data_IF_873175474894
#
_entry.id   IF_873175474894
#
_cell.length_a   1.000
_cell.length_b   1.000
_cell.length_c   1.000
_cell.angle_alpha   90.00
_cell.angle_beta   90.00
_cell.angle_gamma   90.00
#
_symmetry.space_group_name_H-M   'P 1'
#
loop_
_entity.id
_entity.type
_entity.pdbx_description
1 polymer ?
#
# COMPACT_ATOMS: atom_id res chain seq x y z
N UNK A 1 -36.72 -29.79 3.21
CA UNK A 1 -35.46 -29.08 3.77
C UNK A 1 -33.95 -29.31 3.90
N UNK A 2 -33.95 -28.68 2.43
CA UNK A 2 -31.84 -28.95 2.36
C UNK A 2 -31.55 -28.11 3.09
N UNK A 3 -30.64 -27.95 4.53
CA UNK A 3 -29.51 -26.96 4.49
C UNK A 3 -28.74 -26.21 3.69
N UNK A 4 -29.04 -25.31 3.86
CA UNK A 4 -28.07 -23.79 3.00
C UNK A 4 -26.47 -24.78 3.49
N UNK A 5 -25.71 -25.17 2.87
CA UNK A 5 -24.22 -25.14 3.24
C UNK A 5 -23.59 -24.24 3.41
N UNK A 6 -23.42 -23.32 4.63
CA UNK A 6 -22.48 -22.03 4.80
C UNK A 6 -21.17 -22.43 4.05
N UNK A 7 -20.97 -21.40 2.66
CA UNK A 7 -19.94 -21.25 2.02
C UNK A 7 -19.16 -20.77 3.05
N UNK A 8 -18.36 -20.92 3.64
CA UNK A 8 -17.23 -20.39 4.68
C UNK A 8 -16.14 -19.52 4.12
N UNK A 9 -16.73 -18.15 4.35
CA UNK A 9 -16.07 -17.06 2.85
C UNK A 9 -14.50 -17.34 3.35
N UNK A 10 -13.45 -17.33 2.86
CA UNK A 10 -11.93 -17.62 2.83
C UNK A 10 -11.90 -16.27 2.97
N UNK A 11 -12.16 -15.24 4.54
CA UNK A 11 -12.05 -14.17 4.53
C UNK A 11 -10.23 -13.57 5.07
N UNK A 12 -9.74 -13.71 3.79
CA UNK A 12 -8.88 -13.13 4.04
C UNK A 12 -7.48 -11.52 4.37
N UNK A 13 -9.19 -10.97 4.76
CA UNK A 13 -8.99 -9.95 5.85
C UNK A 13 -9.58 -9.71 7.14
N UNK A 14 -9.13 -10.56 7.85
CA UNK A 14 -9.37 -10.66 9.48
C UNK A 14 -9.55 -9.44 9.98
N UNK A 15 -9.62 -7.98 9.59
CA UNK A 15 -10.06 -7.37 9.88
C UNK A 15 -11.67 -6.77 9.30
N UNK A 16 -12.68 -7.37 10.24
CA UNK A 16 -14.14 -6.93 9.80
C UNK A 16 -14.40 -5.29 9.85
N UNK A 17 -14.89 -4.64 8.80
CA UNK A 17 -15.66 -3.30 8.81
C UNK A 17 -15.66 -2.69 10.29
N UNK A 18 -15.48 -1.56 10.90
CA UNK A 18 -15.70 -0.75 12.14
C UNK A 18 -16.81 -0.02 11.57
N UNK A 19 -17.94 -0.09 12.16
CA UNK A 19 -18.95 0.62 12.55
C UNK A 19 -18.42 1.54 12.64
N UNK A 20 -18.11 2.99 12.59
CA UNK A 20 -17.78 4.20 13.19
C UNK A 20 -18.64 5.53 13.28
N UNK A 21 -18.77 6.07 14.09
CA UNK A 21 -19.51 7.32 13.91
C UNK A 21 -18.44 8.78 13.46
N UNK A 22 -18.53 8.87 12.50
CA UNK A 22 -17.77 10.01 11.59
C UNK A 22 -18.47 11.05 11.88
N UNK A 23 -17.71 12.27 12.38
CA UNK A 23 -18.07 13.74 12.90
C UNK A 23 -18.23 14.80 11.95
N UNK A 24 -19.33 15.45 12.34
CA UNK A 24 -19.54 16.61 11.28
C UNK A 24 -18.25 17.66 11.36
N UNK A 25 -18.00 17.66 10.12
CA UNK A 25 -16.65 18.48 9.97
C UNK A 25 -15.92 17.87 8.89
N UNK A 26 -15.87 16.24 9.23
CA UNK A 26 -14.92 15.55 8.60
C UNK A 26 -15.25 15.77 7.04
N UNK A 27 -13.79 15.32 6.20
CA UNK A 27 -13.84 15.73 4.79
C UNK A 27 -14.11 14.16 4.07
N UNK A 28 -14.53 13.70 3.01
CA UNK A 28 -14.61 12.46 2.13
C UNK A 28 -14.74 13.09 0.91
N UNK A 29 -13.26 12.18 0.25
CA UNK A 29 -12.97 12.63 -0.84
C UNK A 29 -13.92 11.02 -1.77
N UNK A 30 -14.67 11.74 -2.67
CA UNK A 30 -15.97 10.40 -3.40
C UNK A 30 -15.07 9.93 -4.10
N UNK A 31 -15.45 8.63 -4.35
CA UNK A 31 -14.78 7.63 -5.23
C UNK A 31 -15.76 6.71 -6.21
N UNK A 32 -16.99 7.86 -6.55
CA UNK A 32 -17.79 7.27 -7.35
C UNK A 32 -17.77 8.15 -9.01
N UNK A 33 -18.28 7.51 -10.07
CA UNK A 33 -18.29 8.01 -10.96
C UNK A 33 -18.91 9.63 -11.06
N UNK A 34 -19.98 9.62 -10.29
CA UNK A 34 -21.10 10.67 -10.09
C UNK A 34 -20.73 11.76 -9.06
N UNK A 35 -20.52 11.75 -8.53
CA UNK A 35 -19.49 12.69 -7.24
C UNK A 35 -18.08 13.05 -7.41
N UNK A 36 -16.86 11.89 -8.05
CA UNK A 36 -16.02 12.62 -8.76
C UNK A 36 -15.82 12.46 -9.86
N UNK A 37 -17.06 12.51 -10.88
CA UNK A 37 -16.79 13.32 -12.51
C UNK A 37 -15.51 14.28 -12.76
N UNK A 38 -15.09 14.45 -13.61
CA UNK A 38 -14.43 15.32 -14.54
C UNK A 38 -14.76 15.11 -15.75
N UNK A 39 -15.39 15.87 -16.83
CA UNK A 39 -16.02 15.68 -18.20
C UNK A 39 -16.32 14.32 -18.12
N UNK A 40 -17.25 14.11 -17.70
CA UNK A 40 -18.51 12.79 -17.51
C UNK A 40 -17.42 11.80 -17.21
N UNK A 41 -16.35 11.79 -16.56
CA UNK A 41 -15.33 10.39 -16.35
C UNK A 41 -15.01 10.29 -15.08
N UNK A 42 -14.63 9.89 -14.36
CA UNK A 42 -13.94 9.09 -13.18
C UNK A 42 -12.78 10.00 -13.10
N UNK A 43 -12.46 11.08 -12.42
CA UNK A 43 -11.12 11.48 -12.40
C UNK A 43 -10.04 10.89 -11.16
N UNK A 44 -9.38 9.93 -11.70
CA UNK A 44 -7.90 9.59 -11.06
C UNK A 44 -7.05 10.17 -10.27
N UNK A 45 -6.94 11.62 -10.10
CA UNK A 45 -6.59 12.21 -9.36
C UNK A 45 -6.89 12.20 -8.12
N UNK A 46 -8.19 11.30 -7.59
CA UNK A 46 -8.25 11.75 -6.32
C UNK A 46 -7.62 10.47 -5.68
N UNK A 47 -7.22 9.36 -6.48
CA UNK A 47 -6.32 8.53 -5.79
C UNK A 47 -4.51 9.41 -5.52
N UNK A 48 -4.71 10.31 -6.50
CA UNK A 48 -2.99 11.42 -6.32
C UNK A 48 -3.29 11.81 -5.04
N UNK A 49 -4.31 12.64 -4.77
CA UNK A 49 -4.66 13.37 -3.54
C UNK A 49 -4.35 11.96 -2.50
N UNK A 50 -5.09 11.27 -2.68
CA UNK A 50 -5.51 10.42 -1.03
C UNK A 50 -3.51 9.68 -0.67
N UNK A 51 -3.05 9.41 -1.91
CA UNK A 51 -1.82 9.62 -1.79
C UNK A 51 -0.53 10.27 -1.26
N UNK A 52 -0.68 11.65 -1.77
CA UNK A 52 -0.30 12.93 -0.84
C UNK A 52 -0.27 12.97 0.49
N UNK A 53 -1.97 13.46 0.67
CA UNK A 53 -2.52 13.38 2.01
C UNK A 53 -1.98 12.39 3.17
N UNK A 54 -1.80 10.86 2.68
CA UNK A 54 -1.01 9.43 3.37
C UNK A 54 0.81 10.04 3.28
N UNK A 55 1.31 10.69 2.62
CA UNK A 55 2.75 10.78 2.14
C UNK A 55 3.16 12.13 3.31
N UNK A 56 1.97 13.38 4.02
CA UNK A 56 1.98 14.01 4.27
C UNK A 56 1.47 14.07 5.80
N UNK A 57 1.34 12.38 6.23
CA UNK A 57 1.25 11.86 7.57
C UNK A 57 -0.54 11.88 8.03
N UNK A 58 -1.66 12.56 6.77
CA UNK A 58 -3.03 12.51 7.23
C UNK A 58 -3.59 11.08 6.92
N UNK A 59 -3.53 10.16 8.55
CA UNK A 59 -4.78 9.15 8.20
C UNK A 59 -5.83 9.30 7.16
N UNK A 60 -6.18 8.29 6.48
CA UNK A 60 -7.33 8.27 5.60
C UNK A 60 -8.66 6.54 5.69
N UNK A 61 -9.17 7.15 6.42
CA UNK A 61 -10.79 5.87 6.58
C UNK A 61 -11.28 5.25 5.08
N UNK A 62 -10.94 4.38 4.80
CA UNK A 62 -11.27 3.91 3.44
C UNK A 62 -13.03 3.13 4.04
N UNK A 63 -13.71 3.72 3.78
CA UNK A 63 -15.01 3.54 3.96
C UNK A 63 -15.69 2.56 3.15
N UNK A 64 -15.87 1.54 3.19
CA UNK A 64 -16.63 0.14 2.33
C UNK A 64 -17.47 -0.81 3.23
N UNK A 65 -18.55 -0.39 2.58
CA UNK A 65 -20.25 -1.37 3.58
C UNK A 65 -19.75 -2.39 3.60
N UNK A 66 -19.57 -3.26 4.57
CA UNK A 66 -19.71 -4.63 4.44
C UNK A 66 -20.48 -5.71 3.86
N UNK A 67 -20.59 -6.88 2.96
CA UNK A 67 -21.46 -7.48 2.51
C UNK A 67 -21.97 -6.72 1.54
N UNK A 68 -21.39 -5.83 1.13
CA UNK A 68 -22.91 -4.74 -0.16
C UNK A 68 -22.44 -5.42 -1.27
N UNK A 69 -23.41 -5.45 -2.31
CA UNK A 69 -23.83 -5.70 -3.49
C UNK A 69 -22.79 -5.18 -4.55
N UNK A 70 -22.19 -5.35 -5.50
CA UNK A 70 -21.66 -4.39 -6.84
C UNK A 70 -22.04 -3.25 -6.77
N UNK A 71 -21.27 -2.10 -6.73
CA UNK A 71 -22.42 -0.70 -7.30
C UNK A 71 -23.12 -0.37 -6.43
N UNK A 72 -23.30 -0.75 -5.19
CA UNK A 72 -24.06 -0.29 -3.64
C UNK A 72 -23.58 0.74 -2.85
N UNK A 73 -23.93 1.63 -2.66
CA UNK A 73 -23.97 2.69 -1.66
C UNK A 73 -23.20 2.23 -0.44
N UNK A 74 -21.97 2.72 -0.10
CA UNK A 74 -21.05 2.71 0.87
C UNK A 74 -21.80 3.40 2.25
N UNK A 75 -22.65 4.79 2.16
CA UNK A 75 -22.79 5.55 2.81
C UNK A 75 -23.78 6.74 2.38
N UNK A 76 -24.70 6.80 2.93
CA UNK A 76 -25.68 7.90 2.63
C UNK A 76 -25.51 9.22 3.65
N UNK A 77 -25.51 10.74 3.69
CA UNK A 77 -25.61 11.64 4.52
C UNK A 77 -25.56 13.07 3.90
N UNK A 78 -25.85 14.23 4.66
CA UNK A 78 -25.72 15.43 4.20
C UNK A 78 -24.79 16.26 4.41
N UNK A 79 -24.29 16.40 2.68
CA UNK A 79 -22.76 16.97 2.69
C UNK A 79 -22.93 18.12 1.73
N UNK A 80 -22.25 19.47 1.85
CA UNK A 80 -21.60 20.27 1.48
C UNK A 80 -19.91 19.96 0.55
N UNK A 81 -20.11 20.60 -0.95
CA UNK A 81 -18.73 20.08 -1.50
C UNK A 81 -18.24 21.22 -0.92
N UNK A 82 -16.32 21.71 -0.86
CA UNK A 82 -15.92 22.11 -0.38
C UNK A 82 -14.78 22.59 -1.70
N UNK A 83 -14.56 21.52 -2.08
CA UNK A 83 -13.65 21.52 -3.77
C UNK A 83 -13.49 20.95 -4.56
N UNK A 84 -13.49 21.11 -5.58
CA UNK A 84 -12.67 22.67 -6.04
C UNK A 84 -13.58 23.66 -6.14
N UNK A 85 -15.38 23.79 -5.88
CA UNK A 85 -15.80 24.45 -5.75
C UNK A 85 -17.29 24.15 -4.96
N UNK A 86 -17.32 24.97 -4.04
CA UNK A 86 -18.41 25.10 -3.59
C UNK A 86 -19.91 24.68 -3.68
N UNK A 87 -21.01 23.52 -3.53
CA UNK A 87 -22.19 23.49 -3.74
C UNK A 87 -22.70 22.91 -2.56
N UNK A 88 -24.14 23.39 -2.02
CA UNK A 88 -25.19 23.49 -1.28
C UNK A 88 -24.72 22.28 -0.87
N UNK A 89 -25.52 22.19 0.82
CA UNK A 89 -25.48 20.74 1.21
C UNK A 89 -26.87 20.00 0.71
N UNK A 90 -26.39 18.86 0.54
CA UNK A 90 -27.40 18.38 -0.24
C UNK A 90 -27.34 16.93 0.75
N UNK A 91 -28.26 15.92 0.54
CA UNK A 91 -28.25 14.03 0.72
C UNK A 91 -27.61 13.89 -0.34
N UNK A 92 -26.16 13.06 -0.32
CA UNK A 92 -25.45 12.50 -0.63
C UNK A 92 -24.90 10.99 -0.32
N UNK A 93 -25.06 10.23 -1.58
CA UNK A 93 -25.02 8.81 -1.67
C UNK A 93 -23.29 8.44 -2.38
N UNK A 94 -22.21 8.18 -1.24
CA UNK A 94 -21.11 7.76 -1.64
C UNK A 94 -20.73 6.15 -1.93
N UNK A 95 -20.54 6.00 -2.90
CA UNK A 95 -20.45 4.63 -3.48
C UNK A 95 -18.71 3.87 -3.71
N UNK A 96 -18.34 3.08 -3.96
CA UNK A 96 -16.87 2.53 -4.55
C UNK A 96 -15.80 3.23 -3.83
N UNK A 97 -16.43 2.96 -2.61
CA UNK A 97 -15.22 2.76 -1.49
C UNK A 97 -14.55 4.12 -1.28
N UNK A 98 -15.39 5.44 -0.90
CA UNK A 98 -14.94 6.79 -0.49
C UNK A 98 -14.03 6.54 0.83
N UNK A 99 -13.32 7.68 0.68
CA UNK A 99 -12.08 7.75 1.78
C UNK A 99 -12.53 9.24 2.37
N UNK A 100 -12.36 8.61 3.65
CA UNK A 100 -13.00 9.71 4.78
C UNK A 100 -11.13 10.70 5.82
N UNK A 101 -11.49 11.66 5.94
CA UNK A 101 -10.58 12.54 6.62
C UNK A 101 -11.38 12.91 7.56
N UNK A 102 -10.56 12.74 8.97
CA UNK A 102 -11.36 13.02 10.05
C UNK A 102 -11.22 14.40 10.50
N UNK A 103 -12.05 14.82 11.02
CA UNK A 103 -12.26 16.97 11.66
C UNK A 103 -10.99 17.32 12.00
N UNK A 104 -10.35 16.59 13.06
CA UNK A 104 -8.95 16.70 13.54
C UNK A 104 -7.70 16.61 12.91
N UNK A 105 -8.04 16.85 11.62
CA UNK A 105 -6.93 16.68 10.37
C UNK A 105 -7.32 17.37 9.02
N UNK A 106 -8.68 17.91 9.30
CA UNK A 106 -9.45 18.42 8.01
C UNK A 106 -8.47 20.43 7.91
N UNK A 107 -8.31 20.71 8.72
CA UNK A 107 -7.26 22.03 8.44
C UNK A 107 -5.81 21.83 7.74
N UNK A 108 -5.06 20.76 7.77
CA UNK A 108 -3.81 20.15 7.39
C UNK A 108 -4.05 19.27 6.50
N UNK A 109 -4.99 18.67 6.11
CA UNK A 109 -5.81 18.13 4.69
C UNK A 109 -6.18 19.33 3.45
N UNK A 110 -6.98 20.34 4.31
CA UNK A 110 -7.22 21.22 3.33
C UNK A 110 -6.11 21.99 2.35
N UNK A 111 -4.84 22.20 3.20
CA UNK A 111 -3.58 22.79 2.83
C UNK A 111 -3.33 22.03 1.56
N UNK A 112 -3.15 20.49 1.95
CA UNK A 112 -2.87 19.94 0.78
C UNK A 112 -3.49 19.63 -0.27
N UNK A 113 -5.09 19.49 0.20
CA UNK A 113 -5.97 19.42 -1.13
C UNK A 113 -5.97 21.01 -2.09
N UNK A 114 -5.58 21.48 -1.07
CA UNK A 114 -5.92 23.12 -2.25
C UNK A 114 -4.29 23.18 -3.11
N UNK A 115 -3.19 23.08 -2.36
CA UNK A 115 -1.45 23.05 -3.08
C UNK A 115 -1.50 21.84 -3.96
N UNK A 116 -2.54 20.75 -4.21
CA UNK A 116 -2.76 19.52 -5.55
C UNK A 116 -3.41 19.77 -6.41
N UNK A 117 -4.70 20.87 -5.94
CA UNK A 117 -6.14 21.22 -6.64
C UNK A 117 -6.11 19.84 -7.60
N UNK A 118 -6.06 19.45 -9.08
CA UNK A 118 -6.74 18.80 -9.46
C UNK A 118 -7.85 18.22 -9.42
N UNK A 119 -8.48 19.18 -9.75
CA UNK A 119 -10.27 19.55 -9.86
C UNK A 119 -10.66 18.10 -9.29
N UNK A 120 -10.15 17.64 -7.98
CA UNK A 120 -10.16 16.33 -7.18
C UNK A 120 -11.96 17.10 -6.09
N UNK A 121 -12.81 16.43 -6.32
CA UNK A 121 -14.00 17.17 -5.90
C UNK A 121 -14.09 16.06 -3.67
N UNK A 122 -13.67 16.85 -3.01
CA UNK A 122 -14.49 16.89 -1.86
C UNK A 122 -15.37 17.69 -0.89
N UNK A 123 -15.76 16.65 -0.66
CA UNK A 123 -17.25 16.77 0.27
C UNK A 123 -17.12 17.57 1.86
N UNK A 124 -17.78 18.01 2.77
CA UNK A 124 -17.52 17.88 3.85
C UNK A 124 -18.61 17.76 4.88
N UNK A 125 -19.01 16.55 5.37
CA UNK A 125 -20.12 16.12 6.21
C UNK A 125 -20.43 17.50 7.24
N UNK A 126 -21.60 17.27 7.47
CA UNK A 126 -22.60 18.22 7.91
C UNK A 126 -23.22 18.05 9.14
N UNK A 127 -23.13 16.84 9.26
CA UNK A 127 -24.01 16.08 10.79
C UNK A 127 -22.94 14.99 10.71
N UNK A 128 -23.09 14.31 12.07
CA UNK A 128 -22.59 13.07 12.55
C UNK A 128 -23.32 11.71 11.75
N UNK A 129 -22.16 10.58 11.32
CA UNK A 129 -22.72 10.05 10.60
C UNK A 129 -22.22 8.76 10.73
N UNK A 130 -22.55 7.01 10.71
CA UNK A 130 -22.38 6.14 11.39
C UNK A 130 -22.08 5.38 10.04
N UNK A 131 -20.45 4.98 9.60
CA UNK A 131 -19.80 4.72 8.32
C UNK A 131 -19.22 3.44 8.89
N UNK A 132 -19.27 2.31 8.01
CA UNK A 132 -18.54 1.32 7.89
C UNK A 132 -17.05 1.81 7.56
N UNK A 133 -16.00 1.27 8.07
CA UNK A 133 -14.66 1.68 7.85
C UNK A 133 -13.88 -0.16 7.58
N UNK A 134 -13.83 -0.13 6.56
CA UNK A 134 -12.84 -1.67 5.91
C UNK A 134 -11.71 -1.37 6.72
N UNK A 135 -10.84 -0.11 6.32
CA UNK A 135 -9.56 0.36 7.00
C UNK A 135 -9.18 1.67 7.07
N UNK A 136 -8.48 1.90 8.01
CA UNK A 136 -8.08 2.96 8.44
C UNK A 136 -6.39 3.38 8.12
N UNK A 137 -6.22 4.18 6.91
CA UNK A 137 -4.59 3.84 6.09
C UNK A 137 -4.11 5.03 6.66
N UNK A 138 -2.89 4.50 6.99
CA UNK A 138 -1.96 4.98 7.50
C UNK A 138 -0.29 4.95 6.90
N UNK A 139 -0.05 4.45 6.26
CA UNK A 139 1.30 3.79 5.21
C UNK A 139 1.37 4.74 4.58
N UNK A 140 2.73 5.02 4.00
CA UNK A 140 2.66 5.91 2.89
C UNK A 140 3.27 5.36 1.37
N UNK A 141 1.99 5.09 0.30
CA UNK A 141 2.50 4.04 -0.53
C UNK A 141 3.38 4.64 -1.56
N UNK A 142 4.07 3.93 -1.77
CA UNK A 142 5.31 3.62 -2.84
C UNK A 142 5.58 2.83 -3.49
N UNK A 143 5.43 2.36 -4.81
CA UNK A 143 5.50 1.86 -5.79
C UNK A 143 6.91 1.26 -6.37
N UNK A 144 7.20 0.02 -6.47
CA UNK A 144 8.07 -0.45 -8.07
C UNK A 144 7.04 -1.11 -8.75
N UNK A 145 7.65 -0.59 -9.78
CA UNK A 145 7.71 -1.10 -11.20
C UNK A 145 8.33 -1.50 -11.65
N UNK A 146 8.51 -2.66 -11.89
CA UNK A 146 9.27 -3.93 -12.23
C UNK A 146 9.16 -3.85 -13.93
N UNK A 147 10.36 -3.79 -14.65
CA UNK A 147 10.64 -3.49 -16.06
C UNK A 147 10.87 -5.11 -16.80
N UNK A 148 11.06 -6.27 -16.39
CA UNK A 148 12.11 -7.40 -16.52
C UNK A 148 11.02 -7.75 -17.91
N UNK A 149 9.92 -7.27 -18.40
CA UNK A 149 9.75 -7.32 -19.49
C UNK A 149 9.31 -6.13 -20.93
N UNK A 150 10.27 -4.71 -20.29
CA UNK A 150 10.25 -3.59 -21.02
C UNK A 150 8.60 -3.00 -20.75
N UNK A 151 7.76 -2.77 -20.28
CA UNK A 151 6.50 -2.46 -20.67
C UNK A 151 6.11 -1.52 -19.07
N UNK A 152 7.15 -0.96 -18.29
CA UNK A 152 6.39 0.05 -17.31
C UNK A 152 5.81 1.48 -17.50
N UNK A 153 5.46 2.07 -18.82
CA UNK A 153 5.11 2.42 -18.97
C UNK A 153 3.62 2.41 -18.90
N UNK A 154 3.26 1.46 -19.14
CA UNK A 154 1.28 1.17 -18.74
C UNK A 154 0.98 1.54 -17.32
N UNK A 155 2.05 0.77 -16.38
CA UNK A 155 1.59 1.28 -14.76
C UNK A 155 2.14 2.69 -14.40
N UNK A 156 3.13 3.21 -14.81
CA UNK A 156 3.76 4.36 -14.86
C UNK A 156 2.90 5.52 -15.28
N UNK A 157 2.00 5.30 -16.46
CA UNK A 157 1.67 6.04 -17.04
C UNK A 157 -0.36 6.41 -16.24
N UNK A 158 -0.36 5.48 -15.68
CA UNK A 158 -1.46 5.18 -14.96
C UNK A 158 -1.39 6.31 -13.92
N UNK A 159 -0.17 5.90 -13.08
CA UNK A 159 0.54 6.74 -12.02
C UNK A 159 0.38 8.02 -12.57
N UNK A 160 1.05 8.33 -13.18
CA UNK A 160 1.39 9.87 -14.05
C UNK A 160 -0.48 10.46 -14.17
N UNK A 161 -1.51 9.32 -14.76
CA UNK A 161 -2.62 10.38 -14.98
C UNK A 161 -3.40 10.40 -13.88
N UNK A 162 -2.98 9.69 -12.55
CA UNK A 162 -3.61 10.24 -11.27
C UNK A 162 -2.56 11.33 -10.21
N UNK A 163 -1.83 11.66 -11.25
CA UNK A 163 -0.89 13.00 -10.11
C UNK A 163 -0.18 12.58 -9.65
N UNK A 164 0.74 11.43 -9.54
CA UNK A 164 1.48 10.11 -8.53
C UNK A 164 2.94 10.76 -8.94
N UNK A 165 3.66 11.29 -8.44
CA UNK A 165 5.42 11.77 -9.21
C UNK A 165 6.63 10.86 -8.94
N UNK A 166 6.82 10.42 -9.90
CA UNK A 166 8.28 9.48 -10.02
C UNK A 166 9.06 10.00 -9.52
N UNK A 167 10.12 8.70 -8.51
CA UNK A 167 11.00 8.76 -7.61
C UNK A 167 10.64 9.10 -6.20
N UNK A 168 9.42 9.71 -6.29
CA UNK A 168 8.43 9.85 -4.60
C UNK A 168 7.55 8.66 -4.49
N UNK A 169 6.42 9.19 -5.21
CA UNK A 169 5.73 7.99 -4.85
C UNK A 169 5.49 6.53 -6.08
N UNK A 170 6.46 6.14 -6.60
CA UNK A 170 6.66 5.03 -7.88
C UNK A 170 8.13 5.40 -8.35
N UNK A 171 8.83 4.22 -8.58
CA UNK A 171 9.63 4.23 -8.92
C UNK A 171 9.90 3.04 -10.08
N UNK A 172 10.57 2.80 -11.13
CA UNK A 172 10.92 1.75 -11.85
C UNK A 172 12.57 0.45 -11.43
N UNK A 173 11.98 -0.32 -11.31
CA UNK A 173 13.25 -1.53 -11.11
C UNK A 173 13.39 -1.89 -12.20
N UNK A 174 14.71 -1.87 -12.82
CA UNK A 174 14.95 -3.05 -14.01
C UNK A 174 14.35 -4.42 -13.87
N UNK A 175 14.45 -5.01 -12.90
CA UNK A 175 14.34 -6.38 -12.59
C UNK A 175 13.66 -6.67 -11.39
N UNK A 176 12.42 -7.65 -10.76
CA UNK A 176 12.42 -7.92 -9.89
C UNK A 176 13.10 -9.08 -9.06
N UNK A 177 14.81 -9.25 -9.48
CA UNK A 177 15.95 -9.21 -9.03
C UNK A 177 16.48 -8.22 -8.20
N UNK A 178 16.09 -6.92 -8.27
CA UNK A 178 16.12 -5.90 -7.45
C UNK A 178 15.37 -5.78 -5.90
N UNK A 179 14.06 -6.47 -5.96
CA UNK A 179 12.80 -6.45 -4.67
C UNK A 179 13.05 -7.52 -3.91
N UNK A 180 13.33 -7.61 -2.50
CA UNK A 180 13.21 -8.50 -1.35
C UNK A 180 12.48 -7.50 0.08
N UNK A 181 12.79 -8.35 0.85
CA UNK A 181 12.20 -7.79 2.27
C UNK A 181 12.96 -6.92 2.83
N UNK A 182 13.73 -6.12 2.20
CA UNK A 182 14.36 -4.65 2.23
C UNK A 182 14.07 -4.12 1.57
N UNK A 183 13.36 -3.92 0.32
CA UNK A 183 13.53 -3.22 -0.37
C UNK A 183 12.32 -1.80 -0.19
N UNK A 184 12.69 -0.60 -0.20
CA UNK A 184 11.56 0.45 0.60
C UNK A 184 10.79 0.92 -0.19
N UNK A 185 9.43 -0.21 -0.78
CA UNK A 185 8.06 0.06 -1.43
C UNK A 185 7.10 -0.58 -0.27
N UNK A 186 6.04 -0.26 -0.61
CA UNK A 186 4.98 -0.65 0.17
C UNK A 186 4.28 -1.37 -0.92
N UNK A 187 4.49 -1.33 -2.36
CA UNK A 187 4.04 -1.88 -3.54
C UNK A 187 4.99 -2.37 -4.67
N UNK A 188 4.98 -3.13 -4.80
CA UNK A 188 5.42 -3.79 -6.18
C UNK A 188 4.63 -3.88 -7.51
N UNK A 189 4.92 -3.75 -8.75
CA UNK A 189 4.12 -4.27 -9.89
C UNK A 189 4.43 -4.48 -11.57
N UNK A 190 4.66 -5.98 -11.37
CA UNK A 190 4.96 -5.85 -13.21
C UNK A 190 3.64 -6.31 -14.20
N UNK A 191 3.73 -4.74 -15.00
CA UNK A 191 2.47 -4.40 -15.98
C UNK A 191 2.70 -6.01 -17.04
N UNK A 192 3.48 -6.37 -17.39
CA UNK A 192 4.24 -7.54 -18.68
C UNK A 192 5.62 -8.34 -18.65
N UNK A 193 5.59 -9.36 -17.78
CA UNK A 193 7.13 -10.15 -18.08
C UNK A 193 6.35 -11.40 -18.65
N UNK A 194 7.29 -12.45 -19.92
CA UNK A 194 7.16 -13.02 -20.50
C UNK A 194 7.44 -14.37 -19.52
N UNK A 195 9.35 -13.90 -19.32
CA UNK A 195 10.08 -14.77 -18.64
C UNK A 195 10.40 -14.24 -17.12
N UNK A 196 9.86 -15.15 -16.12
CA UNK A 196 9.83 -14.78 -14.84
C UNK A 196 10.49 -16.10 -14.27
N UNK A 197 11.92 -15.91 -13.62
CA UNK A 197 12.51 -17.32 -13.15
C UNK A 197 11.79 -17.40 -11.46
N UNK A 198 12.49 -18.70 -11.27
CA UNK A 198 12.03 -19.30 -9.76
C UNK A 198 12.93 -18.31 -8.70
N UNK A 199 14.28 -17.46 -8.72
CA UNK A 199 14.49 -16.82 -8.46
C UNK A 199 14.12 -15.18 -7.70
N UNK A 200 13.43 -14.82 -9.17
CA UNK A 200 12.77 -13.41 -8.92
C UNK A 200 11.74 -14.08 -8.24
N UNK A 201 10.79 -15.60 -8.25
CA UNK A 201 9.50 -15.31 -7.67
C UNK A 201 9.56 -15.57 -6.15
N UNK A 202 11.27 -15.97 -5.65
CA UNK A 202 11.22 -15.81 -4.46
C UNK A 202 11.52 -14.70 -3.41
N UNK A 203 12.32 -13.06 -4.87
CA UNK A 203 12.50 -11.96 -4.53
C UNK A 203 11.13 -11.90 -4.21
N UNK A 204 9.81 -11.66 -5.18
CA UNK A 204 8.28 -11.27 -4.46
C UNK A 204 8.45 -11.90 -3.18
N UNK A 205 8.49 -13.29 -3.19
CA UNK A 205 7.77 -13.66 -1.92
C UNK A 205 8.34 -13.18 -0.80
N UNK A 206 9.82 -12.84 -0.64
CA UNK A 206 10.45 -12.21 0.58
C UNK A 206 9.61 -10.73 0.45
N UNK A 207 9.98 -10.14 -0.22
CA UNK A 207 8.78 -8.78 -0.33
C UNK A 207 7.55 -8.80 0.46
N UNK A 208 6.83 -9.80 -0.29
CA UNK A 208 5.26 -10.03 0.33
C UNK A 208 5.72 -10.51 1.70
N UNK A 209 6.24 -10.97 2.29
CA UNK A 209 6.71 -11.92 3.95
C UNK A 209 6.93 -10.17 4.38
N UNK A 210 7.47 -9.51 3.58
CA UNK A 210 7.69 -8.28 4.83
C UNK A 210 7.16 -7.24 4.68
N UNK A 211 5.37 -7.20 4.43
CA UNK A 211 4.89 -6.51 4.16
C UNK A 211 4.01 -5.72 2.96
N UNK A 212 5.06 -6.62 2.37
CA UNK A 212 4.61 -5.92 0.74
C UNK A 212 3.76 -5.99 -0.12
N UNK A 213 3.13 -5.59 -1.12
CA UNK A 213 2.03 -5.89 -1.48
C UNK A 213 2.61 -5.72 -3.39
N UNK A 214 1.91 -7.32 -3.84
CA UNK A 214 2.17 -7.33 -5.46
C UNK A 214 1.04 -6.99 -6.35
N UNK A 215 1.50 -6.64 -7.41
CA UNK A 215 0.15 -6.73 -8.45
C UNK A 215 1.12 -7.65 -9.80
N UNK A 216 0.72 -8.58 -10.36
CA UNK A 216 1.27 -9.18 -11.49
C UNK A 216 -0.20 -8.74 -13.02
N UNK A 217 0.70 -8.20 -13.92
CA UNK A 217 -0.76 -8.11 -14.72
C UNK A 217 -0.02 -8.58 -16.11
N UNK A 218 -1.53 -9.28 -17.02
CA UNK A 218 -1.19 -9.76 -18.50
C UNK A 218 -0.32 -10.84 -18.24
N UNK A 219 0.28 -10.92 -19.36
CA UNK A 219 1.30 -12.34 -19.02
C UNK A 219 2.29 -12.31 -18.17
N UNK A 220 2.56 -11.14 -17.18
CA UNK A 220 3.09 -11.51 -15.65
C UNK A 220 2.04 -11.98 -15.33
N UNK A 221 0.73 -12.20 -15.36
CA UNK A 221 -0.20 -13.70 -14.56
C UNK A 221 0.57 -14.76 -14.92
N UNK A 222 0.61 -15.17 -16.07
CA UNK A 222 1.55 -16.27 -16.21
C UNK A 222 2.39 -17.39 -15.49
N UNK A 223 3.50 -15.77 -15.38
CA UNK A 223 4.47 -16.17 -15.58
C UNK A 223 5.29 -16.32 -14.02
N UNK A 224 4.58 -15.41 -13.47
CA UNK A 224 4.78 -15.57 -11.60
C UNK A 224 3.49 -16.50 -11.07
N UNK A 225 2.54 -17.22 -12.11
CA UNK A 225 1.80 -18.85 -11.55
C UNK A 225 2.42 -19.50 -12.36
N UNK A 226 3.76 -19.91 -13.19
CA UNK A 226 3.91 -20.99 -13.61
C UNK A 226 4.20 -21.88 -12.96
N UNK A 227 3.97 -23.30 -13.48
CA UNK A 227 4.07 -24.75 -13.20
C UNK A 227 5.23 -24.58 -12.09
N UNK A 228 6.22 -24.66 -12.38
CA UNK A 228 7.83 -25.07 -11.74
C UNK A 228 7.79 -24.13 -10.44
N UNK A 229 7.37 -22.77 -10.28
CA UNK A 229 7.78 -22.26 -8.89
C UNK A 229 6.35 -20.93 -9.06
N UNK A 230 5.21 -21.39 -8.57
CA UNK A 230 3.83 -20.85 -8.59
C UNK A 230 4.46 -20.03 -7.60
N UNK A 231 4.24 -18.37 -7.56
CA UNK A 231 3.84 -17.35 -6.26
C UNK A 231 2.55 -18.16 -5.42
N UNK A 232 1.13 -18.53 -5.86
CA UNK A 232 0.70 -18.92 -5.27
C UNK A 232 -0.34 -19.67 -5.75
N UNK A 233 -0.66 -19.92 -7.34
CA UNK A 233 -1.64 -20.73 -7.69
C UNK A 233 -0.38 -21.08 -9.73
N UNK A 234 -1.00 -22.19 -9.90
CA UNK A 234 -0.16 -22.92 -10.92
C UNK A 234 -1.62 -22.26 -12.06
N UNK A 235 -0.77 -21.52 -12.80
CA UNK A 235 -1.72 -21.31 -14.20
C UNK A 235 -1.53 -23.00 -14.97
N UNK A 236 -2.92 -22.50 -15.78
CA UNK A 236 -4.25 -22.99 -16.49
C UNK A 236 -4.05 -23.12 -17.69
N UNK A 237 -4.54 -21.61 -18.16
CA UNK A 237 -5.35 -21.48 -19.33
C UNK A 237 -5.55 -19.92 -19.03
N UNK A 238 -5.43 -19.55 -20.43
CA UNK A 238 -6.29 -18.67 -21.03
C UNK A 238 -7.33 -17.94 -22.10
N UNK A 239 -8.56 -18.35 -21.79
CA UNK A 239 -9.49 -19.33 -22.39
C UNK A 239 -10.18 -18.01 -23.47
N UNK A 240 -9.73 -16.40 -22.86
CA UNK A 240 -10.69 -15.96 -23.34
C UNK A 240 -11.41 -14.94 -22.26
N UNK A 241 -12.49 -13.61 -22.68
CA UNK A 241 -14.18 -13.60 -21.76
C UNK A 241 -15.03 -14.37 -23.11
N UNK A 242 -15.76 -15.12 -22.86
CA UNK A 242 -17.02 -15.30 -23.97
C UNK A 242 -18.08 -15.31 -23.61
N UNK A 243 -18.86 -14.98 -22.23
CA UNK A 243 -19.82 -14.24 -21.54
C UNK A 243 -19.60 -12.79 -21.00
N UNK A 244 -20.33 -12.51 -20.01
CA UNK A 244 -20.01 -11.05 -19.92
C UNK A 244 -19.22 -11.35 -18.34
N UNK A 245 -18.50 -9.72 -18.45
CA UNK A 245 -17.84 -9.77 -16.79
C UNK A 245 -18.95 -9.58 -15.53
N UNK A 246 -18.81 -10.79 -14.68
CA UNK A 246 -19.10 -10.65 -13.14
C UNK A 246 -18.29 -10.34 -12.20
N UNK A 247 -18.90 -9.89 -11.12
CA UNK A 247 -18.13 -9.63 -9.94
C UNK A 247 -18.83 -10.14 -8.70
N UNK A 248 -16.99 -10.35 -7.97
CA UNK A 248 -17.87 -11.31 -6.64
C UNK A 248 -17.06 -10.41 -5.80
N UNK A 249 -17.19 -10.77 -4.55
CA UNK A 249 -16.63 -9.85 -3.14
C UNK A 249 -16.65 -8.63 -3.15
N UNK A 250 -17.73 -7.59 -3.50
CA UNK A 250 -18.12 -6.24 -4.15
C UNK A 250 -17.25 -5.46 -2.57
N UNK A 251 -17.36 -5.59 -1.34
CA UNK A 251 -16.89 -5.44 -0.26
C UNK A 251 -15.34 -5.31 -0.08
N UNK A 252 -14.30 -6.19 -1.14
CA UNK A 252 -12.69 -5.82 -1.05
C UNK A 252 -12.13 -4.71 -1.84
N UNK A 253 -11.41 -3.99 -0.63
CA UNK A 253 -10.31 -2.67 -1.73
C UNK A 253 -10.35 -3.15 -2.96
N UNK A 254 -9.45 -3.98 -3.54
CA UNK A 254 -9.21 -4.27 -4.83
C UNK A 254 -10.37 -3.55 -5.99
N UNK A 255 -11.84 -4.13 -5.73
CA UNK A 255 -12.83 -4.01 -6.90
C UNK A 255 -14.05 -2.65 -6.69
N UNK A 256 -12.87 -1.78 -5.70
CA UNK A 256 -13.52 -0.81 -5.33
C UNK A 256 -14.16 0.44 -6.65
N UNK A 257 -14.76 0.30 -7.41
CA UNK A 257 -14.76 0.47 -8.81
C UNK A 257 -16.64 0.95 -9.16
N UNK A 258 -17.04 1.76 -10.05
CA UNK A 258 -18.09 2.39 -10.17
C UNK A 258 -18.58 1.57 -11.75
N UNK A 259 -19.50 0.29 -12.04
CA UNK A 259 -20.02 -0.06 -13.09
C UNK A 259 -18.63 -1.12 -13.64
N UNK A 260 -18.70 -1.57 -14.65
CA UNK A 260 -17.93 -2.57 -15.79
C UNK A 260 -16.47 -2.10 -15.35
N UNK A 261 -15.71 -3.44 -16.52
CA UNK A 261 -14.38 -3.66 -16.88
C UNK A 261 -14.58 -3.42 -18.15
N UNK A 262 -13.37 -3.42 -19.02
CA UNK A 262 -12.92 -3.44 -20.25
C UNK A 262 -12.71 -5.05 -20.87
N UNK A 263 -13.12 -5.79 -21.66
CA UNK A 263 -12.68 -6.67 -22.65
C UNK A 263 -11.08 -6.26 -23.33
N UNK A 264 -10.68 -5.21 -23.13
CA UNK A 264 -9.29 -4.87 -24.17
C UNK A 264 -8.00 -5.54 -24.08
N UNK A 265 -7.85 -5.69 -25.49
CA UNK A 265 -6.48 -5.61 -25.83
C UNK A 265 -5.80 -6.93 -25.35
N UNK A 266 -4.64 -7.28 -26.35
CA UNK A 266 -3.67 -8.65 -25.69
C UNK A 266 -4.20 -10.13 -26.01
N UNK A 267 -3.09 -10.90 -25.49
CA UNK A 267 -3.48 -12.14 -25.10
C UNK A 267 -3.77 -13.40 -24.06
N UNK A 268 -3.85 -12.20 -22.72
CA UNK A 268 -4.30 -12.87 -21.68
C UNK A 268 -5.40 -11.95 -21.31
N UNK A 269 -6.41 -12.12 -21.95
CA UNK A 269 -7.76 -11.57 -21.81
C UNK A 269 -8.40 -11.92 -20.25
N UNK A 270 -8.27 -12.88 -20.00
CA UNK A 270 -8.71 -13.70 -18.97
C UNK A 270 -7.34 -14.78 -18.81
N UNK A 271 -8.22 -15.54 -17.43
CA UNK A 271 -6.40 -16.64 -16.42
C UNK A 271 -7.51 -17.53 -16.11
N UNK A 272 -7.06 -18.96 -16.13
CA UNK A 272 -7.34 -20.10 -15.22
C UNK A 272 -6.38 -20.78 -14.53
N UNK A 273 -6.68 -20.77 -12.83
CA UNK A 273 -5.71 -21.71 -12.16
C UNK A 273 -6.20 -23.19 -12.09
N UNK A 274 -5.15 -23.97 -11.80
CA UNK A 274 -5.38 -25.68 -11.42
C UNK A 274 -6.12 -25.40 -10.64
N UNK A 275 -5.77 -24.26 -8.66
CA UNK A 275 -6.05 -24.43 -7.62
C UNK A 275 -6.30 -23.28 -7.46
N UNK A 276 -8.07 -23.08 -7.02
CA UNK A 276 -8.34 -21.67 -5.96
C UNK A 276 -7.81 -21.37 -4.68
N UNK A 277 -6.48 -20.50 -4.40
CA UNK A 277 -6.18 -20.85 -3.31
C UNK A 277 -6.62 -19.56 -2.49
N UNK A 278 -7.96 -18.71 -3.07
CA UNK A 278 -7.90 -16.89 -2.78
C UNK A 278 -9.38 -16.84 -3.38
N UNK A 279 -9.63 -15.72 -3.60
CA UNK A 279 -11.00 -14.83 -3.57
C UNK A 279 -11.19 -14.30 -5.45
N UNK A 280 -11.52 -14.83 -5.94
CA UNK A 280 -12.63 -14.41 -7.41
C UNK A 280 -13.32 -13.11 -6.59
N UNK A 281 -12.66 -11.92 -7.90
CA UNK A 281 -13.18 -10.29 -8.19
C UNK A 281 -13.81 -10.29 -9.48
N UNK A 282 -13.56 -10.45 -10.60
CA UNK A 282 -14.38 -10.38 -11.48
C UNK A 282 -13.55 -11.35 -12.77
N UNK A 283 -14.92 -12.26 -13.13
CA UNK A 283 -14.73 -13.09 -13.92
C UNK A 283 -15.92 -13.88 -15.11
N UNK A 284 -15.71 -14.58 -16.06
CA UNK A 284 -16.33 -14.95 -17.27
C UNK A 284 -18.02 -15.09 -16.21
N UNK A 285 -18.96 -15.06 -16.63
CA UNK A 285 -19.98 -15.53 -16.59
C UNK A 285 -20.62 -16.92 -17.07
N UNK A 286 -20.07 -17.16 -18.08
CA UNK A 286 -19.45 -18.52 -19.00
C UNK A 286 -18.91 -19.70 -17.78
N UNK A 287 -18.22 -19.02 -16.69
CA UNK A 287 -16.85 -19.99 -16.45
C UNK A 287 -16.76 -19.19 -14.94
N UNK A 288 -17.16 -19.81 -13.95
CA UNK A 288 -16.87 -19.35 -12.53
C UNK A 288 -15.53 -19.71 -12.37
N UNK A 289 -14.49 -20.20 -12.90
CA UNK A 289 -13.50 -20.40 -12.71
C UNK A 289 -12.33 -19.74 -13.54
N UNK A 290 -12.93 -18.48 -14.56
CA UNK A 290 -12.06 -17.87 -15.69
C UNK A 290 -11.95 -16.44 -15.53
N UNK A 291 -11.19 -16.36 -15.07
CA UNK A 291 -10.98 -14.99 -14.02
C UNK A 291 -10.36 -13.47 -15.11
N UNK A 292 -11.13 -12.41 -14.80
CA UNK A 292 -10.56 -10.74 -15.14
C UNK A 292 -9.53 -10.74 -14.13
N UNK A 293 -10.64 -10.56 -13.08
CA UNK A 293 -9.14 -10.16 -11.77
C UNK A 293 -9.36 -11.09 -10.20
N UNK A 294 -8.35 -11.35 -9.88
CA UNK A 294 -8.01 -12.57 -8.76
C UNK A 294 -7.35 -11.48 -7.54
N UNK A 295 -7.65 -12.37 -6.27
CA UNK A 295 -6.49 -11.45 -5.35
C UNK A 295 -6.36 -12.60 -4.00
N UNK A 296 -5.18 -12.49 -3.48
CA UNK A 296 -4.96 -13.69 -2.50
C UNK A 296 -3.86 -12.93 -1.32
N UNK A 297 -4.27 -13.33 0.07
CA UNK A 297 -3.30 -13.21 0.87
C UNK A 297 -2.30 -14.47 1.11
N UNK A 298 -1.10 -14.29 0.87
CA UNK A 298 -0.20 -14.82 1.27
C UNK A 298 -0.15 -15.43 2.88
N UNK A 299 -0.83 -16.85 2.83
CA UNK A 299 -0.58 -17.55 4.14
C UNK A 299 0.59 -17.50 5.31
N UNK A 300 1.99 -17.36 4.47
CA UNK A 300 3.22 -17.78 5.07
C UNK A 300 3.46 -16.26 5.29
N UNK A 301 2.56 -14.81 5.18
CA UNK A 301 3.60 -13.84 5.65
C UNK A 301 3.50 -13.46 7.34
N UNK A 302 4.04 -13.60 8.20
CA UNK A 302 4.15 -13.17 9.34
C UNK A 302 4.00 -12.04 9.81
N UNK A 303 3.76 -10.89 8.31
CA UNK A 303 2.95 -9.41 8.93
C UNK A 303 1.12 -9.66 8.78
N UNK A 304 0.70 -8.84 9.68
CA UNK A 304 -0.47 -8.85 10.18
C UNK A 304 -1.41 -8.02 9.23
N UNK A 305 -0.52 -7.29 8.73
CA UNK A 305 -1.54 -6.14 7.15
C UNK A 305 -0.51 -6.12 6.09
N UNK A 306 -0.89 -6.27 5.19
CA UNK A 306 0.20 -6.61 3.88
C UNK A 306 0.66 -8.16 3.12
N UNK A 307 1.19 -8.57 2.56
CA UNK A 307 1.56 -9.90 1.74
C UNK A 307 0.39 -9.93 0.53
N UNK A 308 0.25 -8.97 0.07
CA UNK A 308 -1.16 -9.21 -0.70
C UNK A 308 -1.14 -9.27 -2.10
N UNK A 309 -0.93 -10.62 -3.04
CA UNK A 309 -1.36 -10.33 -4.19
C UNK A 309 -2.37 -10.31 -4.99
N UNK A 310 -2.26 -9.40 -6.09
CA UNK A 310 -3.27 -9.16 -7.24
C UNK A 310 -2.81 -9.61 -8.60
N UNK A 311 -4.36 -9.69 -9.19
CA UNK A 311 -4.23 -9.96 -10.75
C UNK A 311 -5.16 -9.45 -11.58
N UNK A 312 -4.41 -8.95 -12.55
CA UNK A 312 -5.36 -8.64 -13.24
C UNK A 312 -4.87 -8.96 -14.95
N UNK A 313 -6.05 -9.16 -15.91
CA UNK A 313 -5.93 -9.67 -17.43
C UNK A 313 -5.79 -8.05 -17.79
N UNK A 314 -5.47 -8.50 -19.56
CA UNK A 314 -5.07 -7.30 -19.90
C UNK A 314 -4.49 -6.22 -19.91
N UNK A 315 -3.86 -5.39 -19.92
CA UNK A 315 -3.19 -4.08 -19.86
C UNK A 315 -3.03 -2.99 -20.97
N UNK A 316 -4.17 -2.60 -22.33
CA UNK A 316 -4.33 -1.48 -23.30
C UNK A 316 -5.43 -0.91 -22.67
N UNK A 317 -5.62 -0.06 -21.06
CA UNK A 317 -6.30 0.57 -20.45
C UNK A 317 -6.10 1.64 -21.44
N UNK A 318 -7.23 2.57 -22.36
CA UNK A 318 -7.64 3.66 -22.93
C UNK A 318 -7.90 4.72 -21.49
N UNK A 319 -8.05 5.93 -22.08
CA UNK A 319 -8.94 6.58 -21.36
C UNK A 319 -10.59 7.05 -22.12
N UNK A 320 -10.84 6.66 -22.76
CA UNK A 320 -12.03 6.44 -23.48
C UNK A 320 -13.24 6.75 -23.03
N UNK A 321 -13.38 5.96 -21.82
CA UNK A 321 -14.52 5.77 -20.83
C UNK A 321 -14.07 5.85 -19.36
N UNK A 322 -15.36 4.53 -18.85
CA UNK A 322 -15.14 4.54 -17.14
C UNK A 322 -14.89 3.13 -17.08
N UNK A 323 -15.74 2.23 -18.23
CA UNK A 323 -14.69 1.24 -17.74
C UNK A 323 -13.08 0.59 -18.37
N UNK A 324 -12.42 1.40 -19.73
CA UNK A 324 -10.57 1.43 -19.28
C UNK A 324 -10.44 2.40 -18.13
N UNK A 325 -10.74 3.43 -17.48
CA UNK A 325 -10.96 3.94 -15.87
C UNK A 325 -10.90 2.82 -14.96
N UNK A 326 -11.69 2.10 -15.05
CA UNK A 326 -12.01 1.34 -13.95
C UNK A 326 -10.59 -0.13 -13.70
N UNK A 327 -10.23 -0.38 -15.01
CA UNK A 327 -9.38 -1.01 -15.13
C UNK A 327 -8.05 -0.77 -14.35
N UNK A 328 -7.65 0.98 -14.48
CA UNK A 328 -6.49 1.84 -13.87
C UNK A 328 -7.14 1.73 -12.54
N UNK A 329 -8.10 2.09 -12.15
CA UNK A 329 -8.61 2.13 -10.44
C UNK A 329 -7.78 0.58 -9.75
N UNK A 330 -8.37 -0.52 -10.63
CA UNK A 330 -7.81 -2.13 -9.74
C UNK A 330 -6.35 -1.78 -9.63
N UNK A 331 -5.54 -1.35 -10.59
CA UNK A 331 -4.13 -1.27 -9.89
C UNK A 331 -4.15 0.15 -8.62
N UNK A 332 -4.73 0.79 -9.28
CA UNK A 332 -4.17 2.28 -7.57
C UNK A 332 -5.16 1.74 -6.70
N UNK A 333 -6.19 0.64 -6.41
CA UNK A 333 -6.75 0.16 -5.45
C UNK A 333 -5.92 -0.73 -4.75
N UNK A 334 -4.81 -1.42 -5.79
CA UNK A 334 -4.04 -2.38 -4.88
C UNK A 334 -2.49 -1.53 -4.59
N UNK A 335 -2.42 -0.69 -5.22
CA UNK A 335 -1.32 0.88 -4.23
C UNK A 335 -1.66 1.00 -3.37
N UNK A 336 -3.09 1.27 -2.89
CA UNK A 336 -3.93 1.80 -1.78
C UNK A 336 -3.78 0.95 -0.57
N UNK A 337 -4.18 -0.19 -1.08
CA UNK A 337 -3.95 -1.48 0.21
C UNK A 337 -3.41 -1.22 0.99
N UNK A 338 -3.77 -1.27 2.20
CA UNK A 338 -2.87 -1.70 3.65
C UNK A 338 -1.54 -2.66 3.36
N UNK A 339 -0.59 -1.86 4.26
CA UNK A 339 1.11 -2.36 3.89
C UNK A 339 1.42 -1.74 5.69
N UNK A 340 2.25 -3.07 6.18
CA UNK A 340 2.68 -2.66 7.26
C UNK A 340 4.46 -2.99 6.99
N UNK A 341 4.63 -2.21 6.36
CA UNK A 341 5.87 -2.44 5.45
C UNK A 341 7.07 -1.38 6.43
N UNK A 342 7.26 -1.74 7.31
CA UNK A 342 8.45 -1.07 8.03
C UNK A 342 9.40 -1.62 8.28
N UNK A 343 10.60 -1.22 7.36
CA UNK A 343 12.23 -1.05 7.20
C UNK A 343 12.25 -0.92 9.05
N UNK A 344 12.97 -1.29 9.47
CA UNK A 344 14.13 -1.00 10.92
C UNK A 344 15.01 -0.78 9.74
N UNK A 345 16.03 0.43 10.26
CA UNK A 345 17.70 0.51 9.96
C UNK A 345 18.22 -1.17 10.04
N UNK A 346 19.29 -1.14 10.28
CA UNK A 346 19.98 -2.84 10.50
C UNK A 346 21.80 -1.90 10.78
N UNK A 347 22.08 -2.25 11.99
CA UNK A 347 23.68 -2.30 11.92
C UNK A 347 23.98 -3.69 11.95
N UNK A 348 24.53 -3.88 10.62
CA UNK A 348 24.83 -5.62 9.85
C UNK A 348 26.59 -5.70 9.88
N UNK A 349 27.46 -4.45 11.09
CA UNK A 349 28.50 -4.73 10.93
C UNK A 349 28.93 -5.72 11.74
N UNK A 350 29.87 -6.52 11.39
CA UNK A 350 30.52 -7.77 11.76
C UNK A 350 31.16 -7.78 13.13
N UNK A 351 30.70 -8.80 14.33
CA UNK A 351 31.50 -8.11 15.84
C UNK A 351 32.59 -8.75 16.01
N UNK A 352 32.92 -9.10 14.80
CA UNK A 352 34.84 -9.22 15.53
C UNK A 352 35.35 -8.26 16.11
N UNK A 353 36.42 -7.97 16.45
CA UNK A 353 37.25 -7.49 17.70
C UNK A 353 38.64 -6.53 16.68
N UNK A 354 38.97 -5.71 16.85
CA UNK A 354 40.17 -5.24 16.11
C UNK A 354 40.55 -4.45 17.25
N UNK A 355 42.32 -4.13 16.73
CA UNK A 355 43.11 -3.34 17.54
C UNK A 355 42.62 -1.86 16.89
N UNK A 356 44.03 -1.24 17.64
CA UNK A 356 43.89 0.47 17.93
C UNK A 356 44.10 0.83 16.30
N UNK A 357 45.33 -0.18 15.61
CA UNK A 357 45.98 0.21 14.65
C UNK A 357 45.41 0.10 13.25
N UNK A 358 43.63 -0.66 13.58
CA UNK A 358 43.13 -1.00 12.56
C UNK A 358 41.67 -0.23 11.99
N UNK A 359 41.26 -0.74 11.26
CA UNK A 359 39.56 0.19 10.93
C UNK A 359 38.51 -1.02 10.70
N UNK A 360 37.17 -0.19 10.84
CA UNK A 360 36.44 -1.23 10.95
C UNK A 360 35.47 -1.07 9.23
N UNK A 361 35.41 -1.82 8.37
CA UNK A 361 33.83 -1.11 7.56
C UNK A 361 32.49 -1.60 8.28
N UNK A 362 31.79 0.09 8.97
CA UNK A 362 30.37 -0.16 8.92
C UNK A 362 29.67 -0.66 7.93
N UNK A 363 28.80 -1.42 7.75
CA UNK A 363 27.69 -2.19 7.37
C UNK A 363 26.38 -1.89 7.60
N UNK A 364 25.56 -1.03 6.78
CA UNK A 364 23.92 -1.09 7.68
C UNK A 364 23.04 -1.04 5.97
N UNK A 365 21.80 -1.67 6.22
CA UNK A 365 20.92 -2.11 5.71
C UNK A 365 19.38 -1.21 6.03
N UNK A 366 18.67 -1.21 5.69
CA UNK A 366 19.22 -0.34 3.93
C UNK A 366 20.14 0.54 3.82
N UNK A 367 21.00 0.58 2.54
CA UNK A 367 21.98 1.29 2.69
C UNK A 367 21.38 3.76 2.13
N UNK A 368 22.28 4.40 2.73
CA UNK A 368 21.82 5.65 2.48
C UNK A 368 21.88 6.66 3.53
N UNK A 369 21.82 5.31 5.22
CA UNK A 369 21.80 5.70 6.41
C UNK A 369 23.46 6.85 6.89
N UNK A 370 23.05 7.13 8.00
CA UNK A 370 24.34 7.83 8.23
C UNK A 370 24.40 6.91 9.70
N UNK A 371 26.21 7.37 10.08
CA UNK A 371 26.59 6.45 11.41
C UNK A 371 26.79 7.51 12.33
N UNK A 372 26.70 7.16 13.41
CA UNK A 372 27.28 7.57 14.74
C UNK A 372 27.84 6.73 15.80
N UNK A 373 28.88 7.50 16.57
CA UNK A 373 29.29 6.86 17.90
C UNK A 373 28.28 7.37 18.54
N UNK A 374 28.06 6.22 19.15
CA UNK A 374 27.32 6.32 20.63
C UNK A 374 28.22 6.43 21.76
N UNK A 375 29.20 5.89 22.04
CA UNK A 375 30.05 5.82 23.65
C UNK A 375 31.21 5.57 23.02
N UNK A 376 31.94 5.63 23.62
CA UNK A 376 33.31 5.33 23.78
C UNK A 376 34.68 6.78 23.33
N UNK A 377 34.44 6.84 22.02
CA UNK A 377 35.10 7.64 21.30
C UNK A 377 35.75 6.67 19.87
N UNK A 378 36.92 7.31 19.05
CA UNK A 378 37.11 7.66 17.69
C UNK A 378 36.23 8.24 16.96
N UNK A 379 36.35 7.74 15.62
CA UNK A 379 36.23 8.93 14.47
C UNK A 379 35.45 7.69 12.97
N UNK A 380 34.40 8.45 12.75
CA UNK A 380 33.37 7.73 11.77
C UNK A 380 33.92 8.72 10.06
N UNK A 381 34.69 7.97 9.38
CA UNK A 381 34.76 9.06 7.71
C UNK A 381 33.98 7.49 6.92
N UNK A 382 32.74 8.46 5.98
CA UNK A 382 31.71 8.13 5.59
C UNK A 382 31.24 6.76 6.18
N UNK A 383 31.96 4.81 5.63
CA UNK A 383 31.36 3.65 7.04
C UNK A 383 32.57 3.22 7.54
N UNK A 384 34.16 4.01 7.55
CA UNK A 384 34.93 3.56 8.30
C UNK A 384 35.21 4.05 9.84
N UNK A 385 34.84 3.07 10.82
CA UNK A 385 35.25 3.04 11.89
C UNK A 385 36.72 3.66 11.85
N UNK A 386 37.29 4.39 12.70
CA UNK A 386 38.99 4.43 13.25
C UNK A 386 38.13 4.55 14.72
N UNK A 387 39.63 3.59 15.53
CA UNK A 387 39.50 3.73 16.97
C UNK A 387 40.54 4.88 17.50
N UNK A 388 40.19 5.13 18.90
CA UNK A 388 40.96 6.42 19.41
C UNK A 388 42.33 5.47 20.31
N UNK A 389 43.17 5.24 20.68
CA UNK A 389 44.27 4.93 21.21
C UNK A 389 43.32 4.46 22.71
N UNK A 390 43.95 3.38 22.72
CA UNK A 390 43.17 2.71 23.76
C UNK A 390 44.51 1.92 25.10
N UNK A 391 44.14 2.09 26.48
CA UNK A 391 45.11 1.47 27.15
C UNK A 391 44.60 0.07 28.11
N UNK A 392 43.47 -0.50 27.33
CA UNK A 392 42.81 -1.38 27.87
C UNK A 392 41.37 -1.93 26.81
N UNK A 393 41.14 -3.35 26.73
CA UNK A 393 40.06 -3.63 25.40
C UNK A 393 39.09 -2.70 26.14
N UNK A 394 37.97 -2.26 25.08
CA UNK A 394 36.98 -1.28 25.14
C UNK A 394 35.89 -1.69 24.25
N UNK A 395 35.02 -1.68 24.63
CA UNK A 395 33.34 -1.70 23.75
C UNK A 395 32.78 -0.58 23.34
N UNK A 396 32.79 -0.24 22.09
CA UNK A 396 32.43 0.89 21.42
C UNK A 396 30.86 0.57 21.26
N UNK A 397 29.84 1.63 21.36
CA UNK A 397 28.71 1.80 20.58
C UNK A 397 28.45 2.19 19.28
N UNK A 398 28.11 2.10 17.90
CA UNK A 398 28.16 2.82 16.87
C UNK A 398 26.38 2.65 16.39
N UNK A 399 25.60 3.29 16.19
CA UNK A 399 24.58 3.55 15.79
C UNK A 399 24.48 3.82 14.08
N UNK A 400 23.36 2.92 13.33
CA UNK A 400 23.06 3.57 12.18
C UNK A 400 21.44 3.70 12.29
N UNK A 401 21.41 5.24 11.54
CA UNK A 401 20.26 5.84 11.50
C UNK A 401 20.09 6.16 9.99
N UNK A 402 18.88 5.55 9.47
CA UNK A 402 18.01 5.96 8.08
C UNK A 402 17.12 7.72 8.56
N UNK A 403 17.11 8.18 7.17
CA UNK A 403 16.16 9.28 7.41
C UNK A 403 14.63 8.80 7.81
N UNK A 404 14.01 9.09 8.28
CA UNK A 404 12.55 8.94 8.37
C UNK A 404 12.08 8.86 6.96
N UNK A 405 11.23 7.74 5.98
CA UNK A 405 11.16 7.79 4.97
C UNK A 405 9.78 6.52 5.02
N UNK A 406 9.12 6.87 3.48
CA UNK A 406 8.02 5.72 3.25
C UNK A 406 7.74 4.42 3.98
N UNK A 407 9.00 3.97 3.94
CA UNK A 407 9.19 2.67 5.09
C UNK A 407 10.34 2.52 5.52
N UNK A 408 11.15 3.61 6.05
CA UNK A 408 12.10 3.60 7.52
C UNK A 408 11.31 4.25 8.63
N UNK A 409 11.61 3.36 9.88
CA UNK A 409 11.23 3.97 10.86
C UNK A 409 12.52 4.45 11.44
N UNK A 410 13.05 5.94 11.60
CA UNK A 410 14.02 6.58 12.18
C UNK A 410 14.28 5.69 13.87
N UNK A 411 13.51 4.67 14.73
CA UNK A 411 13.59 4.17 15.69
C UNK A 411 13.65 2.68 15.71
N UNK A 412 14.91 2.27 15.68
CA UNK A 412 15.22 0.70 16.48
C UNK A 412 15.80 1.04 17.52
N UNK A 413 16.17 0.18 18.76
CA UNK A 413 16.66 0.19 19.80
C UNK A 413 17.47 -1.29 19.52
N UNK A 414 18.71 -0.89 19.49
CA UNK A 414 19.81 -2.03 19.65
C UNK A 414 20.15 -1.83 21.08
N UNK A 415 20.78 -2.26 21.96
CA UNK A 415 21.03 -2.67 22.77
C UNK A 415 22.02 -4.34 22.99
N UNK A 416 22.96 -4.26 22.96
CA UNK A 416 23.70 -5.80 22.91
C UNK A 416 23.11 -6.72 24.14
N UNK A 417 22.40 -6.70 24.41
CA UNK A 417 22.13 -7.28 25.70
C UNK A 417 20.54 -7.18 26.23
N UNK A 418 19.54 -8.18 26.32
CA UNK A 418 17.80 -7.83 26.20
C UNK A 418 17.55 -7.38 27.51
N UNK A 419 18.40 -6.98 28.44
CA UNK A 419 18.26 -6.47 29.88
C UNK A 419 18.25 -4.94 29.91
N UNK A 420 19.48 -4.51 29.09
CA UNK A 420 19.28 -3.09 28.69
C UNK A 420 18.10 -2.47 27.79
N UNK A 421 17.64 -3.32 26.93
CA UNK A 421 16.72 -3.64 25.49
C UNK A 421 15.37 -2.72 26.77
N UNK A 422 15.20 -3.99 27.87
CA UNK A 422 13.96 -3.62 28.82
C UNK A 422 14.06 -2.04 29.91
N UNK A 423 15.15 -2.18 30.17
CA UNK A 423 15.61 -1.34 30.93
C UNK A 423 15.37 -0.17 30.49
N UNK A 424 15.90 0.21 28.92
CA UNK A 424 15.51 1.48 27.78
C UNK A 424 13.57 1.84 27.59
N UNK A 425 13.62 0.89 27.34
CA UNK A 425 11.59 0.85 27.19
C UNK A 425 11.03 1.04 28.48
N UNK A 426 11.88 0.58 29.77
CA UNK A 426 11.07 0.75 31.12
C UNK A 426 11.22 2.64 31.25
N UNK A 427 12.47 3.03 30.71
CA UNK A 427 12.89 4.31 30.93
C UNK A 427 11.72 5.17 30.33
N UNK A 428 11.94 5.10 29.12
CA UNK A 428 10.80 5.63 28.22
C UNK A 428 9.73 5.94 28.49
N UNK A 429 8.86 4.80 28.66
CA UNK A 429 7.74 4.82 29.66
C UNK A 429 7.51 5.32 30.63
N UNK A 430 8.73 5.52 31.59
CA UNK A 430 8.53 6.20 32.70
C UNK A 430 8.33 7.34 32.51
N UNK A 431 9.52 8.02 31.34
CA UNK A 431 9.44 9.53 31.10
C UNK A 431 8.49 10.41 30.64
N UNK A 432 7.88 9.20 29.77
CA UNK A 432 6.62 9.26 29.22
C UNK A 432 5.56 9.84 29.63
N UNK A 433 5.23 8.73 31.27
CA UNK A 433 4.34 9.09 32.51
C UNK A 433 4.92 10.39 33.20
N UNK A 434 5.60 11.20 32.77
CA UNK A 434 6.20 12.31 33.60
C UNK A 434 5.93 13.99 33.31
N UNK A 435 5.44 13.98 32.02
CA UNK A 435 4.75 15.30 31.73
C UNK A 435 3.70 16.08 32.66
N UNK A 436 4.45 17.15 33.45
CA UNK A 436 3.21 17.89 33.71
C UNK A 436 3.17 19.22 33.25
N UNK A 437 2.35 19.68 32.70
CA UNK A 437 2.13 21.47 32.21
C UNK A 437 2.64 22.15 32.35
N UNK A 438 3.75 23.03 32.30
CA UNK A 438 4.20 24.35 32.76
C UNK A 438 3.18 25.19 32.19
N UNK A 439 2.90 26.47 33.24
CA UNK A 439 2.15 27.60 33.03
C UNK A 439 3.19 28.25 33.06
N UNK A 440 3.14 29.05 32.20
CA UNK A 440 3.77 30.65 32.29
C UNK A 440 3.23 31.27 32.47
N UNK A 441 2.94 32.37 33.19
CA UNK A 441 2.49 33.70 33.67
C UNK A 441 3.36 34.74 33.58
N UNK A 442 2.96 35.78 32.84
CA UNK A 442 2.98 36.84 32.35
C UNK A 442 3.96 37.91 33.41
N UNK A 443 4.86 38.73 33.39
CA UNK A 443 4.80 39.47 34.02
C UNK A 443 4.90 41.10 33.37
#
# INVERSE_FOLDING_TARGET
MAQKKSATSNNFDNAACASETIPSGSLVIAMDNNLQSVSRKFNLKAYGLAVRLLHAGIPLKWAIKSGKAKDAIDFTTNATRVKPSAQAVSSRSFLSGPLVIDVADKTAALAIITSFGNNVNVYELTQNTTVDIKHTLTHKPKAAVLNDGGNVSIHTGIYSRAGLTSGTHYTTESSASNINGNSCYTFASEPHSSNITAAKVNNVVAFLNSGGNFLGQYEAVKSYTSTTNPLLASFSSKPGIGGSIIFDNADEPYIQIQGGLDDTGGSVKSFKFTNNPGLRVAYDSDSGTNYKAYFVKLASSGSVVGGYVHYLASHEYGTGDNTEINDQRMLLNALLRPSDKVIGAKNNTTVASITENETKTLVGAPSGGTWSIVSFGGSISRNTYTPANIASNTTVVIRYTIPADNCYSPTQVWATNPEDTQKLVKDILANLKSFIPVTQNEK
#
